data_IF_646204828330
#
_entry.id   IF_646204828330
#
_cell.length_a   1.000
_cell.length_b   1.000
_cell.length_c   1.000
_cell.angle_alpha   90.00
_cell.angle_beta   90.00
_cell.angle_gamma   90.00
#
_symmetry.space_group_name_H-M   'P 1'
#
loop_
_entity.id
_entity.type
_entity.pdbx_description
1 polymer ?
#
# COMPACT_ATOMS: atom_id res chain seq x y z
N UNK A 1 4.25 -7.20 -18.99
CA UNK A 1 4.52 -6.92 -17.47
C UNK A 1 4.39 -8.45 -17.08
N UNK A 2 5.84 -8.42 -16.19
CA UNK A 2 6.19 -9.96 -15.68
C UNK A 2 5.23 -9.76 -14.30
N UNK A 3 4.24 -11.13 -14.33
CA UNK A 3 3.39 -11.58 -13.16
C UNK A 3 3.86 -10.92 -12.10
N UNK A 4 3.09 -10.66 -11.29
CA UNK A 4 3.65 -10.73 -9.46
C UNK A 4 3.83 -12.18 -8.98
N UNK A 5 4.77 -12.06 -8.10
CA UNK A 5 4.80 -13.55 -7.21
C UNK A 5 3.85 -14.03 -6.38
N UNK A 6 3.47 -14.96 -5.84
CA UNK A 6 2.71 -15.32 -4.93
C UNK A 6 3.94 -15.20 -3.33
N UNK A 7 3.32 -15.02 -2.11
CA UNK A 7 4.22 -14.80 -0.93
C UNK A 7 4.28 -16.31 -0.66
N UNK A 8 4.04 -17.34 -0.93
CA UNK A 8 4.09 -18.83 -0.85
C UNK A 8 5.50 -19.05 -1.37
N UNK A 9 5.33 -18.85 -2.68
CA UNK A 9 6.49 -18.93 -3.70
C UNK A 9 8.08 -18.58 -3.12
N UNK A 10 7.67 -17.17 -2.77
CA UNK A 10 9.01 -16.50 -1.89
C UNK A 10 9.79 -17.30 -0.92
N UNK A 11 8.91 -17.26 -0.02
CA UNK A 11 8.79 -18.27 1.50
C UNK A 11 9.47 -19.43 1.02
N UNK A 12 9.06 -20.13 0.10
CA UNK A 12 9.79 -21.67 -0.26
C UNK A 12 11.18 -21.43 -1.14
N UNK A 13 11.17 -20.15 -1.84
CA UNK A 13 12.79 -20.07 -2.57
C UNK A 13 13.95 -19.75 -1.48
N UNK A 14 13.29 -19.09 -0.62
CA UNK A 14 14.22 -18.68 1.11
C UNK A 14 14.53 -19.86 1.65
N UNK A 15 12.93 -20.85 1.84
CA UNK A 15 13.40 -22.01 2.53
C UNK A 15 14.57 -23.30 2.25
N UNK A 16 14.22 -22.91 1.30
CA UNK A 16 15.17 -23.60 -0.13
C UNK A 16 16.48 -23.20 0.12
N UNK A 17 17.11 -21.90 -0.19
CA UNK A 17 17.99 -21.57 -0.04
C UNK A 17 18.67 -21.90 1.60
N UNK A 18 18.33 -22.44 2.55
CA UNK A 18 18.93 -22.27 3.62
C UNK A 18 18.83 -23.47 4.18
N UNK A 19 18.24 -24.32 3.29
CA UNK A 19 18.50 -26.01 3.68
C UNK A 19 17.28 -26.75 4.52
N UNK A 20 16.36 -25.99 4.49
CA UNK A 20 14.66 -26.29 5.61
C UNK A 20 14.00 -27.14 4.52
N UNK A 21 13.57 -26.96 2.80
CA UNK A 21 12.79 -27.95 2.44
C UNK A 21 14.10 -28.12 1.18
N UNK A 22 13.70 -29.47 0.73
CA UNK A 22 14.39 -29.98 -0.71
C UNK A 22 13.62 -28.94 -1.60
N UNK A 23 14.24 -29.37 -3.00
CA UNK A 23 14.14 -28.95 -4.28
C UNK A 23 12.56 -29.78 -4.14
N UNK A 24 11.73 -29.27 -4.74
CA UNK A 24 10.03 -30.24 -4.80
C UNK A 24 9.27 -30.61 -4.22
N UNK A 25 9.75 -30.43 -2.39
CA UNK A 25 9.12 -30.98 -1.56
C UNK A 25 8.33 -29.13 -0.76
N UNK A 26 7.45 -29.14 -1.23
CA UNK A 26 6.46 -27.69 -0.79
C UNK A 26 5.61 -27.69 0.64
N UNK A 27 5.74 -29.24 0.45
CA UNK A 27 4.55 -29.36 1.73
C UNK A 27 4.97 -29.57 3.31
N UNK A 28 6.48 -29.26 3.59
CA UNK A 28 6.92 -29.78 4.49
C UNK A 28 7.82 -28.91 5.45
N UNK A 29 8.01 -27.75 5.36
CA UNK A 29 8.02 -26.53 5.93
C UNK A 29 7.39 -26.04 7.45
N UNK A 30 8.49 -26.41 8.48
CA UNK A 30 7.60 -26.47 9.85
C UNK A 30 7.17 -25.21 10.14
N UNK A 31 5.79 -24.93 10.51
CA UNK A 31 5.32 -23.71 10.44
C UNK A 31 5.42 -22.17 11.60
N UNK A 32 6.42 -22.72 12.65
CA UNK A 32 7.25 -21.53 13.20
C UNK A 32 8.15 -21.11 12.78
N UNK A 33 9.31 -22.25 11.60
CA UNK A 33 10.00 -21.68 10.46
C UNK A 33 9.53 -20.59 9.29
N UNK A 34 8.32 -21.11 8.80
CA UNK A 34 7.26 -20.42 7.84
C UNK A 34 7.01 -18.74 8.34
N UNK A 35 6.56 -18.74 9.68
CA UNK A 35 6.44 -17.50 10.14
C UNK A 35 7.93 -16.41 10.72
N UNK A 36 8.47 -16.87 10.94
CA UNK A 36 9.98 -16.39 11.23
C UNK A 36 10.29 -15.66 10.06
N UNK A 37 10.34 -16.37 8.50
CA UNK A 37 10.43 -16.13 7.44
C UNK A 37 9.82 -15.09 6.83
N UNK A 38 8.73 -14.99 7.30
CA UNK A 38 7.60 -14.08 6.78
C UNK A 38 7.63 -12.59 7.42
N UNK A 39 7.80 -12.58 8.58
CA UNK A 39 8.27 -12.06 9.46
C UNK A 39 9.59 -11.07 8.97
N UNK A 40 10.89 -11.80 8.40
CA UNK A 40 11.92 -11.30 7.68
C UNK A 40 10.92 -10.36 6.57
N UNK A 41 10.32 -11.37 5.99
CA UNK A 41 10.11 -11.20 4.16
C UNK A 41 9.36 -9.84 4.37
N UNK A 42 8.51 -9.70 5.30
CA UNK A 42 7.69 -8.28 5.88
C UNK A 42 8.46 -6.76 6.05
N UNK A 43 9.40 -7.38 6.96
CA UNK A 43 10.27 -5.98 7.62
C UNK A 43 10.91 -5.46 6.20
N UNK A 44 11.67 -6.32 5.13
CA UNK A 44 12.26 -6.41 3.91
C UNK A 44 11.41 -5.64 2.93
N UNK A 45 10.17 -6.20 2.91
CA UNK A 45 9.63 -5.69 1.78
C UNK A 45 9.01 -4.14 2.23
N UNK A 46 8.72 -4.13 3.23
CA UNK A 46 8.37 -2.13 3.83
C UNK A 46 9.83 -1.72 3.58
N UNK A 47 10.73 -2.19 3.86
CA UNK A 47 12.10 -1.09 3.81
C UNK A 47 12.38 -0.87 1.79
N UNK A 48 12.05 -1.92 1.24
CA UNK A 48 11.92 -1.73 -0.15
C UNK A 48 10.84 -0.73 -0.80
N UNK A 49 9.95 -0.81 -0.01
CA UNK A 49 8.54 -0.17 -0.91
C UNK A 49 8.97 1.34 -0.05
N UNK A 50 9.49 1.84 1.11
CA UNK A 50 9.55 3.02 1.15
C UNK A 50 10.91 3.61 1.01
N UNK A 51 12.17 2.66 0.20
CA UNK A 51 13.46 3.08 -0.25
C UNK A 51 12.95 3.81 -1.74
N UNK A 52 12.26 3.27 -2.37
CA UNK A 52 11.79 3.36 -3.73
C UNK A 52 10.87 3.44 -4.84
N UNK A 53 10.26 4.61 -5.58
CA UNK A 53 8.95 4.65 -6.09
C UNK A 53 9.09 3.89 -7.20
N UNK A 54 8.46 2.59 -6.79
CA UNK A 54 7.89 1.81 -8.07
C UNK A 54 6.39 1.78 -8.95
N UNK A 55 6.45 1.58 -9.73
CA UNK A 55 5.19 2.11 -10.74
C UNK A 55 3.86 1.22 -10.05
N UNK A 56 4.16 -0.06 -9.72
CA UNK A 56 3.44 -1.27 -9.30
C UNK A 56 3.10 -0.26 -7.59
N UNK A 57 3.40 0.80 -7.17
CA UNK A 57 3.04 0.60 -5.91
C UNK A 57 2.59 2.48 -5.83
N UNK A 58 2.57 2.86 -7.14
CA UNK A 58 2.56 4.19 -7.20
C UNK A 58 1.05 4.62 -8.46
N UNK A 59 0.32 5.21 -7.97
CA UNK A 59 -0.52 5.73 -8.48
C UNK A 59 -1.16 7.11 -8.97
N UNK A 60 -1.81 7.45 -10.14
CA UNK A 60 -2.58 8.83 -10.24
C UNK A 60 -3.33 8.70 -10.09
N UNK A 61 -4.06 9.36 -9.26
CA UNK A 61 -5.99 9.27 -9.00
C UNK A 61 -6.63 10.90 -9.17
N UNK A 62 -7.69 11.21 -10.02
CA UNK A 62 -8.19 12.65 -9.84
C UNK A 62 -9.16 12.57 -8.23
N UNK A 63 -8.66 13.46 -7.72
CA UNK A 63 -9.24 13.55 -6.13
C UNK A 63 -9.73 14.98 -5.99
N UNK A 64 -11.29 15.01 -5.58
CA UNK A 64 -11.65 15.89 -4.91
C UNK A 64 -11.61 16.84 -4.03
N UNK A 65 -11.50 17.69 -4.00
CA UNK A 65 -11.08 18.37 -2.70
C UNK A 65 -12.14 18.63 -1.31
N UNK A 66 -13.17 18.48 -0.74
CA UNK A 66 -13.93 18.49 -0.15
C UNK A 66 -14.64 16.93 -0.23
N UNK A 67 -14.51 15.46 0.25
CA UNK A 67 -14.74 14.09 0.18
C UNK A 67 -16.25 14.83 1.04
N UNK A 68 -17.32 14.37 0.49
CA UNK A 68 -18.56 14.45 0.68
C UNK A 68 -18.88 13.59 1.65
N UNK A 69 -19.47 13.71 2.94
CA UNK A 69 -19.89 12.58 3.31
C UNK A 69 -21.11 11.62 2.65
N UNK A 70 -20.53 10.22 2.92
CA UNK A 70 -22.00 9.12 1.93
C UNK A 70 -21.91 8.42 3.21
N UNK A 71 -23.61 8.36 3.53
CA UNK A 71 -24.12 7.52 4.73
C UNK A 71 -23.44 5.73 4.57
N UNK A 72 -23.47 5.51 3.20
CA UNK A 72 -22.97 3.88 2.69
C UNK A 72 -21.49 3.81 2.84
N UNK A 73 -20.81 4.65 2.95
CA UNK A 73 -19.44 4.64 3.51
C UNK A 73 -19.11 4.23 5.04
N UNK A 74 -18.11 2.94 4.93
CA UNK A 74 -17.38 2.91 6.07
C UNK A 74 -16.24 3.97 6.18
N UNK A 75 -16.26 4.69 7.68
CA UNK A 75 -15.08 6.01 7.65
C UNK A 75 -13.93 5.28 9.11
N UNK A 76 -13.06 4.80 8.84
CA UNK A 76 -11.94 4.48 9.84
C UNK A 76 -12.11 5.98 10.94
N UNK A 77 -11.25 5.00 11.99
CA UNK A 77 -10.90 6.43 12.91
C UNK A 77 -10.29 7.55 12.00
N UNK A 78 -10.50 8.89 12.70
CA UNK A 78 -10.00 9.82 12.01
C UNK A 78 -10.44 10.31 10.71
N UNK A 79 -11.06 9.42 9.73
CA UNK A 79 -11.40 9.61 8.33
C UNK A 79 -11.99 11.35 8.57
N UNK A 80 -11.85 12.33 7.54
CA UNK A 80 -12.56 13.44 7.57
C UNK A 80 -13.15 13.88 6.04
N UNK A 81 -14.61 13.96 6.62
CA UNK A 81 -15.86 14.08 5.37
C UNK A 81 -15.98 15.37 5.49
N UNK A 82 -16.60 16.09 4.04
CA UNK A 82 -17.31 17.51 3.71
C UNK A 82 -19.03 17.40 4.22
N UNK A 83 -19.58 18.31 4.61
CA UNK A 83 -21.06 18.50 5.13
C UNK A 83 -21.27 19.51 3.95
N UNK A 84 -22.21 19.50 3.06
CA UNK A 84 -22.11 20.29 2.20
C UNK A 84 -23.43 21.44 2.59
N UNK A 85 -24.11 21.07 3.96
CA UNK A 85 -24.96 21.66 4.50
C UNK A 85 -24.82 22.94 5.25
N UNK A 86 -23.75 22.00 6.54
CA UNK A 86 -23.69 22.86 7.45
C UNK A 86 -22.04 23.81 7.05
N UNK A 87 -21.37 23.32 5.34
CA UNK A 87 -20.28 23.75 5.09
C UNK A 87 -19.32 23.57 6.29
N UNK A 88 -19.01 22.55 6.73
CA UNK A 88 -18.20 22.60 8.03
C UNK A 88 -17.71 20.80 7.49
N UNK A 89 -16.40 20.30 7.48
CA UNK A 89 -15.55 19.49 7.96
C UNK A 89 -16.08 18.76 9.14
N UNK A 90 -16.10 17.21 9.35
CA UNK A 90 -16.34 16.23 10.27
C UNK A 90 -15.10 15.61 10.42
N UNK A 91 -14.66 15.03 11.40
CA UNK A 91 -14.08 14.20 11.80
C UNK A 91 -14.73 12.74 12.51
N UNK A 92 -13.89 12.17 11.69
CA UNK A 92 -14.59 10.68 12.62
C UNK A 92 -13.78 10.01 14.06
N UNK A 93 -14.24 10.25 15.17
CA UNK A 93 -14.18 9.45 16.58
C UNK A 93 -13.73 7.85 16.76
N UNK A 94 -14.57 7.66 15.71
CA UNK A 94 -14.56 5.90 16.11
C UNK A 94 -14.72 5.36 14.11
N UNK A 95 -14.68 4.03 14.23
CA UNK A 95 -14.70 3.92 12.84
C UNK A 95 -16.35 3.75 12.88
N UNK A 96 -16.84 3.92 11.70
CA UNK A 96 -18.34 4.25 11.75
C UNK A 96 -18.79 4.10 9.95
N UNK A 97 -19.90 3.16 10.04
CA UNK A 97 -21.04 3.67 8.68
C UNK A 97 -22.23 4.16 9.01
N UNK A 98 -22.91 4.70 7.78
CA UNK A 98 -24.06 5.01 8.10
C UNK A 98 -24.68 5.78 9.59
N UNK A 99 -23.62 6.63 10.19
CA UNK A 99 -23.56 6.94 11.43
C UNK A 99 -24.23 8.78 10.83
N UNK A 100 -24.84 9.13 10.95
CA UNK A 100 -24.86 11.01 11.01
C UNK A 100 -24.29 11.65 11.49
N UNK A 101 -23.79 12.66 10.74
CA UNK A 101 -22.47 13.67 11.13
C UNK A 101 -23.49 14.38 12.72
N UNK A 102 -24.69 14.64 12.99
CA UNK A 102 -25.29 15.26 13.89
C UNK A 102 -24.59 14.41 15.30
N UNK A 103 -24.32 12.92 15.30
CA UNK A 103 -24.02 12.27 16.22
C UNK A 103 -22.57 12.48 16.70
N UNK A 104 -22.67 13.22 17.56
CA UNK A 104 -21.68 13.86 18.92
C UNK A 104 -20.30 12.96 19.58
N UNK A 105 -21.26 11.80 19.04
CA UNK A 105 -20.18 10.76 19.90
C UNK A 105 -19.48 9.57 18.71
N UNK A 106 -19.41 10.09 17.51
CA UNK A 106 -18.76 9.60 16.50
C UNK A 106 -17.90 10.54 15.27
N UNK A 107 -18.76 12.17 15.39
CA UNK A 107 -18.41 12.75 14.45
C UNK A 107 -18.20 14.44 15.48
N UNK A 108 -16.69 14.71 14.91
CA UNK A 108 -16.63 16.04 15.82
C UNK A 108 -16.26 17.05 14.89
N UNK A 109 -16.63 18.12 14.84
CA UNK A 109 -16.74 19.29 13.94
C UNK A 109 -15.34 19.72 13.36
N UNK A 110 -14.14 19.70 12.95
CA UNK A 110 -13.14 19.99 12.37
C UNK A 110 -12.90 21.72 11.76
N UNK A 111 -12.95 23.12 12.41
CA UNK A 111 -13.12 24.21 11.59
C UNK A 111 -11.78 24.25 11.11
N UNK A 112 -10.77 23.98 11.32
CA UNK A 112 -9.56 24.19 11.06
C UNK A 112 -9.22 23.38 10.15
N UNK A 113 -9.86 22.80 9.14
CA UNK A 113 -9.41 21.76 7.79
C UNK A 113 -9.33 22.86 6.67
N UNK A 114 -7.94 23.42 5.72
CA UNK A 114 -8.40 24.33 4.66
C UNK A 114 -9.57 23.98 3.87
N UNK A 115 -10.09 24.37 3.37
CA UNK A 115 -11.52 24.25 2.34
C UNK A 115 -10.64 23.48 1.40
N UNK A 116 -9.49 23.31 0.81
CA UNK A 116 -8.94 22.42 -0.36
C UNK A 116 -8.11 21.68 0.21
N UNK A 117 -8.55 20.49 1.02
CA UNK A 117 -8.07 19.72 1.93
C UNK A 117 -7.86 18.05 0.92
N UNK A 118 -7.12 17.06 0.88
CA UNK A 118 -7.59 15.86 0.40
C UNK A 118 -6.72 14.82 1.76
N UNK A 119 -8.10 13.92 2.29
CA UNK A 119 -7.53 13.27 3.50
C UNK A 119 -6.62 11.79 2.75
N UNK A 120 -5.51 11.34 3.85
CA UNK A 120 -4.62 10.54 3.60
C UNK A 120 -5.19 9.63 2.75
N UNK A 121 -6.45 8.85 3.87
CA UNK A 121 -7.90 7.88 3.34
C UNK A 121 -9.06 8.52 2.74
N UNK A 122 -9.92 8.80 1.79
CA UNK A 122 -11.05 9.06 1.53
C UNK A 122 -11.66 7.23 0.94
N UNK A 123 -12.96 7.48 1.19
CA UNK A 123 -14.27 6.44 1.06
C UNK A 123 -13.80 5.65 -0.94
N UNK A 124 -13.86 4.75 -1.15
CA UNK A 124 -13.76 4.11 -2.57
C UNK A 124 -12.62 4.52 -3.22
N UNK A 125 -11.48 5.20 -2.61
CA UNK A 125 -10.46 5.77 -2.81
C UNK A 125 -9.33 5.04 -2.32
N UNK A 126 -8.06 4.77 -3.21
CA UNK A 126 -6.75 4.44 -2.79
C UNK A 126 -6.59 5.01 -1.77
N UNK A 127 -5.88 4.52 -0.47
CA UNK A 127 -5.31 5.29 0.38
C UNK A 127 -4.24 6.41 -0.21
N UNK A 128 -3.50 6.77 0.29
CA UNK A 128 -2.23 7.71 0.15
C UNK A 128 -1.43 7.45 1.49
N UNK A 129 -0.06 6.88 0.76
CA UNK A 129 1.16 6.83 1.70
C UNK A 129 1.71 8.07 1.69
N UNK A 130 2.29 8.05 0.37
CA UNK A 130 3.39 9.56 0.22
C UNK A 130 2.86 10.14 -0.85
N UNK A 131 2.78 11.54 -1.14
CA UNK A 131 2.57 12.43 -1.96
C UNK A 131 3.91 13.02 -2.78
N UNK A 132 3.58 12.72 -4.36
CA UNK A 132 5.02 13.01 -4.89
C UNK A 132 4.29 14.33 -5.64
N UNK A 133 3.14 14.85 -6.18
CA UNK A 133 3.13 15.92 -7.11
C UNK A 133 1.16 15.75 -7.34
N UNK A 134 0.95 16.86 -7.44
CA UNK A 134 -0.49 17.28 -7.60
C UNK A 134 -0.58 17.89 -8.90
N UNK A 135 -1.60 17.66 -9.92
CA UNK A 135 -1.60 18.55 -10.78
C UNK A 135 -3.27 19.15 -11.41
N UNK A 136 -3.35 20.12 -11.60
CA UNK A 136 -4.52 20.77 -12.40
C UNK A 136 -5.53 19.37 -13.30
N UNK A 137 -4.84 18.69 -14.53
CA UNK A 137 -5.07 17.73 -15.62
C UNK A 137 -4.29 16.49 -14.91
N UNK A 138 -4.95 15.38 -15.86
CA UNK A 138 -4.16 14.44 -15.79
C UNK A 138 -2.75 14.47 -16.32
N UNK A 139 -1.45 14.57 -15.67
CA UNK A 139 0.52 14.26 -16.20
C UNK A 139 0.29 13.84 -16.99
N UNK A 140 -0.18 12.33 -17.47
CA UNK A 140 0.09 11.25 -18.14
C UNK A 140 -0.87 11.44 -19.26
N UNK A 141 -2.09 12.45 -19.66
CA UNK A 141 -2.41 12.72 -21.44
C UNK A 141 -2.36 13.60 -21.23
N UNK A 142 -2.50 14.57 -21.13
CA UNK A 142 -2.14 16.56 -21.17
C UNK A 142 -1.11 17.00 -21.06
N UNK A 143 -1.18 17.63 -22.30
CA UNK A 143 0.44 18.78 -22.15
C UNK A 143 0.10 19.96 -21.01
N UNK A 144 -0.89 20.55 -21.60
CA UNK A 144 -0.90 21.51 -20.29
C UNK A 144 -0.80 21.49 -19.15
N UNK A 145 -0.06 20.98 -18.16
CA UNK A 145 -0.28 20.78 -16.82
C UNK A 145 0.19 22.05 -15.86
N UNK A 146 -0.47 22.11 -15.14
CA UNK A 146 -0.01 22.82 -14.07
C UNK A 146 0.40 22.08 -12.56
N UNK A 147 1.08 21.67 -12.22
CA UNK A 147 1.77 21.94 -10.71
C UNK A 147 0.87 22.51 -9.40
N UNK A 148 0.26 21.88 -9.01
CA UNK A 148 -0.56 22.61 -7.55
C UNK A 148 0.44 22.58 -6.30
N UNK A 149 0.80 22.97 -5.51
CA UNK A 149 1.36 22.84 -4.43
C UNK A 149 0.66 22.82 -3.30
N UNK A 150 1.23 21.53 -2.66
CA UNK A 150 0.38 21.43 -1.51
C UNK A 150 0.94 21.40 0.13
N UNK A 151 0.71 21.56 1.12
CA UNK A 151 1.54 21.18 2.65
C UNK A 151 0.99 19.51 2.62
N UNK A 152 2.02 18.98 3.55
CA UNK A 152 1.70 17.80 4.29
C UNK A 152 1.66 17.81 5.47
N UNK A 153 -0.16 17.84 6.24
CA UNK A 153 -0.28 17.53 7.36
C UNK A 153 -0.34 16.28 8.05
N UNK A 154 -0.75 15.94 9.05
CA UNK A 154 -0.94 14.70 9.88
C UNK A 154 -2.54 13.87 9.00
N UNK A 155 -3.46 14.83 8.88
CA UNK A 155 -4.37 14.67 8.31
C UNK A 155 -4.62 14.02 6.85
N UNK A 156 -3.53 15.17 6.17
CA UNK A 156 -3.98 14.86 4.70
C UNK A 156 -2.99 15.66 4.45
N UNK A 157 -3.31 16.16 2.48
CA UNK A 157 -2.76 17.70 2.27
C UNK A 157 -3.45 18.88 1.81
N UNK A 158 -2.71 19.85 2.35
CA UNK A 158 -4.10 20.84 2.26
C UNK A 158 -3.14 21.88 1.04
N UNK A 159 -3.93 22.15 0.18
CA UNK A 159 -3.61 23.19 -1.03
C UNK A 159 -3.20 24.52 -0.94
N UNK A 160 -2.56 25.46 -1.15
CA UNK A 160 -2.36 26.70 -0.80
C UNK A 160 -3.13 27.76 -1.83
N UNK A 161 -3.02 27.17 -3.20
CA UNK A 161 -2.99 27.85 -4.14
C UNK A 161 -4.91 28.15 -4.70
N UNK A 162 -5.02 29.44 -4.56
CA UNK A 162 -6.19 30.14 -5.28
C UNK A 162 -7.06 29.64 -6.47
N UNK A 163 -6.79 27.76 -7.01
CA UNK A 163 -7.81 27.51 -8.48
C UNK A 163 -9.28 27.16 -7.66
N UNK A 164 -9.69 27.88 -8.92
CA UNK A 164 -10.70 27.29 -9.08
C UNK A 164 -11.87 25.60 -9.20
N UNK A 165 -10.71 24.88 -9.17
CA UNK A 165 -10.74 23.47 -9.48
C UNK A 165 -11.36 22.89 -8.19
N UNK A 166 -12.58 21.84 -8.75
CA UNK A 166 -13.36 21.16 -7.58
C UNK A 166 -12.30 20.18 -7.17
N UNK A 167 -11.04 19.68 -8.25
CA UNK A 167 -10.54 18.31 -8.09
C UNK A 167 -8.90 18.61 -8.61
N UNK A 168 -8.17 17.75 -7.85
CA UNK A 168 -6.35 17.62 -8.75
C UNK A 168 -6.46 16.53 -8.99
N UNK A 169 -5.64 16.19 -9.98
CA UNK A 169 -4.62 14.85 -10.26
C UNK A 169 -3.43 14.50 -9.23
N UNK A 170 -3.67 13.51 -8.68
CA UNK A 170 -2.35 13.38 -7.38
C UNK A 170 -1.69 12.00 -8.07
N UNK A 171 -0.60 12.40 -7.65
CA UNK A 171 0.56 11.20 -8.01
C UNK A 171 1.00 10.86 -6.38
N UNK A 172 1.10 9.48 -6.03
CA UNK A 172 1.54 9.24 -4.85
C UNK A 172 1.97 7.54 -4.59
N UNK A 173 2.52 7.14 -4.20
CA UNK A 173 2.36 5.76 -3.42
C UNK A 173 1.16 5.39 -2.21
N UNK A 174 1.12 4.27 -2.68
CA UNK A 174 -0.24 3.70 -1.48
C UNK A 174 0.73 3.01 -0.27
N UNK A 175 0.00 2.90 1.39
CA UNK A 175 0.76 2.68 2.25
C UNK A 175 1.20 1.44 1.93
N UNK A 176 2.22 0.86 2.90
CA UNK A 176 2.84 -0.39 2.24
C UNK A 176 1.12 -1.32 3.31
N UNK A 177 1.04 -2.34 2.25
CA UNK A 177 -0.31 -3.25 3.22
C UNK A 177 0.12 -4.24 4.22
N UNK A 178 1.50 -4.52 3.99
CA UNK A 178 1.93 -5.90 5.07
C UNK A 178 1.27 -7.14 3.95
N UNK A 179 2.29 -8.08 4.97
CA UNK A 179 1.82 -9.01 4.33
C UNK A 179 1.35 -10.38 5.82
N UNK A 180 0.40 -10.76 5.55
CA UNK A 180 -0.05 -12.11 6.16
C UNK A 180 0.89 -13.02 6.87
N UNK A 181 1.08 -13.64 7.92
CA UNK A 181 2.59 -14.33 8.72
C UNK A 181 1.89 -15.37 9.03
N UNK A 182 0.65 -15.63 9.01
CA UNK A 182 -0.06 -16.33 9.72
C UNK A 182 -1.22 -17.06 8.72
N UNK A 183 -1.75 -18.32 8.50
CA UNK A 183 -2.79 -18.81 7.88
C UNK A 183 -4.43 -18.26 8.14
N UNK A 184 -5.92 -18.15 7.54
CA UNK A 184 -6.98 -17.74 7.97
C UNK A 184 -7.20 -18.46 8.68
N UNK A 185 -8.28 -18.05 9.78
CA UNK A 185 -8.19 -18.46 10.84
C UNK A 185 -10.40 -18.08 10.50
N UNK A 186 -10.81 -18.93 10.53
CA UNK A 186 -12.69 -18.61 9.94
C UNK A 186 -13.52 -18.29 11.63
N UNK A 187 -12.74 -18.28 12.63
CA UNK A 187 -13.66 -17.88 13.95
C UNK A 187 -12.45 -16.90 14.56
N UNK A 188 -11.59 -16.02 13.46
CA UNK A 188 -10.64 -14.76 13.89
C UNK A 188 -11.29 -13.71 13.41
N UNK A 189 -11.87 -12.96 14.39
CA UNK A 189 -11.87 -11.38 14.14
C UNK A 189 -10.72 -10.58 13.24
N UNK A 190 -10.50 -10.12 11.94
CA UNK A 190 -10.09 -9.38 11.16
C UNK A 190 -10.91 -8.17 11.19
N UNK A 191 -9.63 -7.22 11.66
CA UNK A 191 -10.20 -5.16 10.78
C UNK A 191 -9.69 -5.29 9.70
N UNK A 192 -9.92 -3.65 9.41
CA UNK A 192 -9.73 -3.21 8.33
C UNK A 192 -8.09 -3.32 8.18
N UNK A 193 -7.41 -3.61 7.35
CA UNK A 193 -6.16 -3.72 6.76
C UNK A 193 -5.15 -4.59 7.80
N UNK A 194 -5.94 -5.62 9.01
CA UNK A 194 -5.52 -6.98 8.90
C UNK A 194 -4.94 -7.78 7.74
N UNK A 195 -3.43 -8.68 7.53
CA UNK A 195 -3.22 -9.20 6.61
C UNK A 195 -3.08 -10.85 7.38
N UNK A 196 -4.29 -12.05 6.37
CA UNK A 196 -3.53 -13.26 5.85
C UNK A 196 -3.66 -14.29 5.54
N UNK A 197 -2.45 -15.15 5.60
CA UNK A 197 -2.67 -16.34 4.28
C UNK A 197 -3.81 -16.93 3.77
N UNK A 198 -3.91 -17.17 2.88
CA UNK A 198 -5.05 -18.16 2.37
C UNK A 198 -4.63 -18.67 0.81
N UNK A 199 -4.45 -20.12 1.13
CA UNK A 199 -3.52 -21.05 0.08
C UNK A 199 -2.04 -20.16 0.14
N UNK A 200 -1.72 -19.76 -1.14
CA UNK A 200 -0.46 -19.25 -2.07
C UNK A 200 -0.43 -17.97 -1.39
N UNK A 201 -1.38 -17.09 -1.21
CA UNK A 201 -1.52 -15.79 -1.69
C UNK A 201 -1.30 -15.00 -0.23
N UNK A 202 -1.42 -13.65 0.38
CA UNK A 202 -1.55 -13.03 1.15
C UNK A 202 -2.55 -12.13 0.90
N UNK A 203 -3.62 -12.28 2.20
CA UNK A 203 -4.67 -11.00 1.99
C UNK A 203 -4.75 -10.12 2.89
N UNK A 204 -5.51 -9.00 2.69
CA UNK A 204 -5.61 -7.22 3.11
C UNK A 204 -6.68 -7.81 3.56
N UNK A 205 -7.59 -7.82 4.66
CA UNK A 205 -9.58 -6.90 5.21
C UNK A 205 -9.43 -5.86 4.68
N UNK A 206 -10.43 -5.85 3.54
CA UNK A 206 -10.64 -4.56 3.24
C UNK A 206 -12.09 -4.01 4.06
N UNK A 207 -12.41 -4.21 5.08
CA UNK A 207 -13.46 -4.42 6.03
C UNK A 207 -13.20 -4.33 7.44
N UNK A 208 -13.61 -3.90 8.23
CA UNK A 208 -13.83 -4.56 10.04
C UNK A 208 -14.72 -4.94 9.89
N UNK A 209 -14.25 -5.72 11.37
CA UNK A 209 -15.14 -6.75 11.78
C UNK A 209 -15.36 -7.81 11.06
N UNK A 210 -14.47 -8.50 10.18
CA UNK A 210 -14.37 -9.60 9.15
C UNK A 210 -14.54 -10.96 9.67
N UNK A 211 -15.41 -11.22 9.92
CA UNK A 211 -15.50 -12.60 10.19
C UNK A 211 -15.78 -13.16 9.58
N UNK A 212 -15.36 -14.93 9.65
CA UNK A 212 -15.75 -16.17 8.82
C UNK A 212 -15.74 -15.91 7.21
N UNK A 213 -15.38 -14.76 6.40
CA UNK A 213 -15.17 -14.90 5.31
C UNK A 213 -13.85 -15.28 4.88
N UNK A 214 -13.40 -16.47 4.44
CA UNK A 214 -12.70 -16.91 3.64
C UNK A 214 -11.98 -16.13 2.53
N UNK A 215 -10.68 -15.49 2.48
CA UNK A 215 -10.12 -14.27 1.83
C UNK A 215 -10.18 -14.79 -0.09
N UNK A 216 -10.16 -16.13 0.05
CA UNK A 216 -10.14 -16.58 -1.67
C UNK A 216 -11.33 -16.05 -2.56
N UNK A 217 -12.37 -16.84 -1.45
CA UNK A 217 -13.85 -16.46 -2.12
C UNK A 217 -14.37 -15.70 -1.75
N UNK A 218 -14.05 -14.06 -1.17
CA UNK A 218 -14.73 -13.29 -0.92
C UNK A 218 -13.72 -11.91 -1.16
N UNK A 219 -13.94 -11.67 -2.08
CA UNK A 219 -13.39 -10.42 -2.81
C UNK A 219 -13.84 -9.09 -2.45
N UNK A 220 -15.23 -9.11 -2.10
CA UNK A 220 -15.58 -7.84 -1.33
C UNK A 220 -15.12 -7.36 -0.41
N UNK A 221 -14.49 -8.04 0.48
CA UNK A 221 -13.97 -8.39 2.06
C UNK A 221 -12.69 -8.33 2.38
N UNK A 222 -11.82 -8.66 0.93
CA UNK A 222 -10.77 -9.45 1.27
C UNK A 222 -10.25 -8.62 -0.03
N UNK A 223 -8.70 -7.73 0.01
CA UNK A 223 -7.80 -7.40 -1.20
C UNK A 223 -6.35 -8.21 -1.26
N UNK A 224 -7.03 -9.39 -2.69
CA UNK A 224 -5.17 -10.27 -2.98
C UNK A 224 -3.77 -8.99 -2.51
N UNK A 225 -2.90 -9.21 -2.03
CA UNK A 225 -1.70 -8.78 -2.46
C UNK A 225 -0.57 -9.33 -2.53
N UNK A 226 -0.11 -8.75 -4.09
CA UNK A 226 1.26 -9.77 -4.32
C UNK A 226 2.19 -8.90 -4.35
N UNK A 227 3.53 -9.88 -4.25
CA UNK A 227 4.81 -9.17 -3.61
C UNK A 227 5.09 -8.40 -5.09
N UNK A 228 5.40 -7.01 -5.30
CA UNK A 228 5.85 -6.31 -6.70
C UNK A 228 7.17 -7.18 -7.63
N UNK A 229 6.88 -7.33 -8.75
CA UNK A 229 7.93 -8.07 -9.07
C UNK A 229 9.36 -7.54 -8.88
N UNK A 230 9.69 -6.25 -9.12
CA UNK A 230 10.82 -5.92 -8.83
C UNK A 230 11.15 -5.90 -7.60
N UNK A 231 10.66 -6.08 -6.30
CA UNK A 231 10.96 -6.34 -5.32
C UNK A 231 11.31 -7.68 -4.93
N UNK A 232 10.70 -8.75 -5.84
CA UNK A 232 10.67 -10.13 -4.87
C UNK A 232 11.85 -10.40 -5.06
N UNK A 233 13.60 -10.52 -5.62
CA UNK A 233 14.71 -10.67 -5.76
C UNK A 233 15.29 -10.23 -4.60
N UNK A 234 14.53 -8.73 -4.23
CA UNK A 234 15.77 -8.25 -3.14
C UNK A 234 14.76 -8.92 -1.88
N UNK A 235 13.48 -9.12 -1.92
CA UNK A 235 13.04 -9.78 -1.05
C UNK A 235 13.55 -10.98 -0.06
N UNK A 236 13.47 -11.78 -1.34
CA UNK A 236 13.96 -13.26 -1.41
C UNK A 236 15.97 -13.26 -0.59
N UNK A 237 16.31 -12.29 -1.35
CA UNK A 237 17.96 -12.08 -0.81
C UNK A 237 18.09 -11.57 0.32
N UNK A 238 17.27 -10.54 1.01
CA UNK A 238 17.06 -9.81 2.25
C UNK A 238 17.03 -10.85 3.28
N UNK A 239 15.66 -11.15 3.39
CA UNK A 239 14.97 -12.35 3.80
C UNK A 239 16.17 -13.22 4.42
N UNK A 240 16.44 -14.19 3.07
CA UNK A 240 17.50 -14.86 3.34
C UNK A 240 18.76 -14.61 4.55
N UNK A 241 19.54 -12.90 3.78
CA UNK A 241 20.48 -12.79 5.27
C UNK A 241 20.30 -12.96 6.62
N UNK A 242 18.88 -11.98 6.31
CA UNK A 242 18.47 -12.07 7.92
C UNK A 242 18.64 -13.51 8.67
N UNK A 243 17.95 -14.95 7.89
CA UNK A 243 18.01 -16.29 8.11
C UNK A 243 19.34 -16.66 8.95
N UNK A 244 20.59 -16.52 8.05
CA UNK A 244 21.89 -16.30 7.73
C UNK A 244 22.72 -15.81 9.69
N UNK A 245 21.58 -14.56 9.87
CA UNK A 245 22.23 -13.85 11.10
C UNK A 245 21.84 -14.64 12.28
N UNK A 246 19.90 -14.95 12.33
CA UNK A 246 19.58 -16.12 13.42
C UNK A 246 20.75 -17.69 13.42
N UNK A 247 20.86 -17.74 12.03
CA UNK A 247 21.73 -19.42 12.04
C UNK A 247 23.32 -19.09 12.64
N UNK A 248 23.72 -17.82 13.16
CA UNK A 248 25.09 -17.57 13.67
C UNK A 248 26.16 -17.10 12.42
N UNK A 249 25.49 -17.75 11.55
CA UNK A 249 25.88 -17.08 10.11
C UNK A 249 26.67 -15.69 9.55
N UNK A 250 27.01 -14.60 10.55
CA UNK A 250 27.28 -13.50 10.77
C UNK A 250 28.55 -12.90 9.58
N UNK A 251 29.01 -13.65 9.62
CA UNK A 251 29.75 -13.29 8.42
C UNK A 251 30.03 -13.33 7.15
N UNK A 252 28.58 -13.86 6.96
CA UNK A 252 28.15 -14.05 5.08
C UNK A 252 27.02 -13.53 4.96
N UNK A 253 25.74 -12.73 5.88
CA UNK A 253 25.02 -12.43 6.13
C UNK A 253 25.16 -11.01 5.06
N UNK A 254 25.55 -10.02 5.66
CA UNK A 254 26.21 -8.71 5.13
C UNK A 254 26.55 -8.50 3.72
N UNK A 255 27.29 -10.00 2.84
CA UNK A 255 27.66 -10.17 1.79
C UNK A 255 26.46 -10.16 0.75
N UNK A 256 25.22 -11.10 1.39
CA UNK A 256 24.04 -11.27 0.69
C UNK A 256 22.95 -10.02 1.06
N UNK A 257 22.93 -9.38 2.06
CA UNK A 257 22.13 -8.02 2.02
C UNK A 257 22.76 -7.04 1.15
N UNK A 258 23.91 -7.17 0.84
CA UNK A 258 24.73 -5.93 0.07
C UNK A 258 24.14 -6.49 -1.37
N UNK A 259 24.02 -7.71 -1.98
CA UNK A 259 23.29 -8.53 -3.06
C UNK A 259 22.09 -7.78 -3.29
N UNK A 260 21.08 -7.87 -2.31
CA UNK A 260 19.74 -7.92 -2.34
C UNK A 260 19.73 -6.73 -2.80
N UNK A 261 20.50 -5.46 -2.17
CA UNK A 261 20.21 -4.01 -2.72
C UNK A 261 20.88 -3.61 -3.69
N UNK A 262 21.80 -4.36 -4.12
CA UNK A 262 22.07 -4.32 -5.35
C UNK A 262 20.99 -4.20 -6.51
N UNK A 263 19.98 -5.91 -6.19
CA UNK A 263 18.91 -5.87 -7.00
C UNK A 263 18.09 -5.30 -7.04
N UNK A 264 17.57 -4.59 -6.07
CA UNK A 264 16.75 -3.25 -5.85
C UNK A 264 16.88 -2.46 -6.51
N UNK A 265 18.22 -1.53 -6.47
CA UNK A 265 18.77 -0.94 -7.45
C UNK A 265 18.42 -0.80 -8.66
N UNK A 266 19.34 -1.99 -9.36
CA UNK A 266 18.96 -2.52 -10.37
C UNK A 266 17.70 -2.48 -11.17
N UNK A 267 16.56 -3.15 -10.48
CA UNK A 267 15.06 -3.13 -10.82
C UNK A 267 14.60 -1.74 -10.55
N UNK A 268 14.93 -0.79 -9.90
CA UNK A 268 14.60 1.04 -10.08
C UNK A 268 15.10 1.53 -11.52
N UNK A 269 16.44 1.05 -11.77
CA UNK A 269 17.08 1.88 -13.00
C UNK A 269 16.71 1.10 -14.08
N UNK A 270 16.16 0.26 -13.97
CA UNK A 270 15.91 -0.77 -15.41
C UNK A 270 14.15 -0.44 -15.52
N UNK A 271 13.38 0.18 -14.48
CA UNK A 271 12.26 1.07 -14.14
C UNK A 271 12.62 2.29 -14.89
N UNK A 272 13.63 3.07 -14.28
CA UNK A 272 13.39 4.51 -14.94
C UNK A 272 14.22 4.84 -16.27
N UNK A 273 14.85 3.61 -16.91
CA UNK A 273 15.09 3.30 -18.11
C UNK A 273 13.64 3.49 -19.16
N UNK A 274 13.05 2.54 -18.43
CA UNK A 274 11.83 2.22 -19.22
C UNK A 274 11.02 3.80 -19.73
N UNK A 275 10.56 4.31 -18.46
CA UNK A 275 10.10 6.01 -18.70
C UNK A 275 10.86 6.71 -19.40
N UNK A 276 12.00 6.72 -19.20
CA UNK A 276 12.81 7.98 -19.82
C UNK A 276 12.70 7.94 -21.34
N UNK A 277 12.59 6.25 -22.02
CA UNK A 277 12.41 5.59 -23.48
C UNK A 277 10.51 6.13 -23.78
N UNK A 278 9.86 6.09 -22.90
CA UNK A 278 8.10 6.29 -22.48
C UNK A 278 8.03 7.86 -22.89
N UNK A 279 9.35 8.58 -22.18
CA UNK A 279 8.47 10.32 -22.39
C UNK A 279 9.32 10.91 -23.55
N UNK A 280 10.38 10.41 -24.32
CA UNK A 280 10.68 10.45 -25.14
C UNK A 280 10.18 10.08 -26.89
N UNK A 281 9.83 8.80 -26.58
CA UNK A 281 8.53 8.71 -27.91
C UNK A 281 7.57 9.41 -27.63
N UNK A 282 7.30 10.25 -26.93
CA UNK A 282 5.57 11.02 -26.66
C UNK A 282 6.24 12.50 -27.18
N UNK A 283 7.37 13.00 -27.21
CA UNK A 283 8.29 13.93 -27.75
C UNK A 283 8.27 14.26 -29.48
N UNK A 284 8.56 12.49 -29.78
CA UNK A 284 8.02 12.34 -31.46
C UNK A 284 7.01 12.46 -32.48
N UNK A 285 6.26 12.59 -31.54
CA UNK A 285 4.66 12.03 -32.20
C UNK A 285 3.89 13.50 -32.19
N UNK A 286 5.13 14.42 -32.62
CA UNK A 286 4.04 15.87 -32.80
C UNK A 286 4.76 16.03 -34.36
#
# INVERSE_FOLDING_TARGET
>A
VNAPYSTQRILYDVARRIGLVPEGDDANLDPDKAYEILGFMDDRLREAWDMYDFIETTFCEQRAFRPDYDPTQCYPLNSIVWDPCTLTYYQALVMTTGAPLTNTAIWTPNPNVSPRFIPWQAPNKTPIGAAFGAWNKNPYEECNKIRQQFLISARGLEFTATSTAAFVWLLFRIPYPGIGRSEWVPTTTYNLGDAAIDGTDSYISSVDANVGKQPSLSPDSWTCFRIPYPMTRFVTQAAFSDTLVVDGQNEKAPDELTKAFGYLSEAFDQQQLQQGQRDNWQGYAR
#
